data_IF_515874912509
#
_entry.id   IF_515874912509
#
_cell.length_a   1.000
_cell.length_b   1.000
_cell.length_c   1.000
_cell.angle_alpha   90.00
_cell.angle_beta   90.00
_cell.angle_gamma   90.00
#
_symmetry.space_group_name_H-M   'P 1'
#
loop_
_entity.id
_entity.type
_entity.pdbx_description
1 polymer ?
#
# COMPACT_ATOMS: atom_id res chain seq x y z
N UNK A 1 16.87 -21.96 46.77
CA UNK A 1 16.55 -20.88 47.73
C UNK A 1 15.59 -20.19 46.23
N UNK A 2 14.75 -19.49 46.68
CA UNK A 2 13.63 -18.68 45.71
C UNK A 2 13.86 -17.46 44.70
N UNK A 3 13.02 -17.87 43.79
CA UNK A 3 12.53 -16.48 42.95
C UNK A 3 12.36 -15.33 43.47
N UNK A 4 13.01 -14.36 42.44
CA UNK A 4 12.78 -13.05 42.64
C UNK A 4 12.92 -12.44 41.38
N UNK A 5 12.04 -12.56 40.39
CA UNK A 5 11.71 -12.20 38.98
C UNK A 5 11.08 -10.80 39.55
N UNK A 6 11.72 -9.84 39.22
CA UNK A 6 11.00 -8.20 40.06
C UNK A 6 9.91 -8.06 38.81
N UNK A 7 9.05 -8.70 39.08
CA UNK A 7 7.69 -8.05 38.81
C UNK A 7 7.65 -6.76 39.30
N UNK A 8 7.68 -5.57 37.98
CA UNK A 8 6.84 -4.21 38.42
C UNK A 8 5.18 -4.37 38.25
N UNK A 9 4.63 -5.64 39.08
CA UNK A 9 2.98 -5.01 39.06
C UNK A 9 2.67 -3.56 39.40
N UNK A 10 2.56 -2.56 38.52
CA UNK A 10 1.30 -1.65 38.56
C UNK A 10 0.03 -2.39 38.75
N UNK A 11 -0.51 -2.87 39.25
CA UNK A 11 -2.15 -2.55 40.03
C UNK A 11 -2.77 -1.66 39.37
N UNK A 12 -3.89 -1.98 39.28
CA UNK A 12 -5.09 -1.47 38.63
C UNK A 12 -5.24 -0.66 37.58
N UNK A 13 -5.78 -1.43 36.11
CA UNK A 13 -6.60 -1.47 35.12
C UNK A 13 -6.61 -2.05 34.51
N UNK A 14 -8.10 -3.00 34.12
CA UNK A 14 -8.79 -3.87 33.22
C UNK A 14 -8.16 -4.01 31.92
N UNK A 15 -6.86 -4.90 31.68
CA UNK A 15 -6.45 -5.25 30.33
C UNK A 15 -7.56 -6.00 29.95
N UNK A 16 -8.81 -5.68 29.18
CA UNK A 16 -9.48 -5.97 28.79
C UNK A 16 -8.48 -6.75 27.27
N UNK A 17 -9.08 -8.07 26.91
CA UNK A 17 -8.10 -8.79 26.28
C UNK A 17 -8.63 -8.29 24.66
N UNK A 18 -8.06 -7.67 23.94
CA UNK A 18 -7.95 -7.55 22.51
C UNK A 18 -9.25 -6.77 21.84
N UNK A 19 -9.27 -5.75 22.15
CA UNK A 19 -10.26 -4.69 21.14
C UNK A 19 -9.13 -3.59 20.96
N UNK A 20 -8.80 -3.95 19.08
CA UNK A 20 -8.47 -3.07 18.56
C UNK A 20 -9.50 -2.42 18.62
N UNK A 21 -9.97 -1.12 18.73
CA UNK A 21 -10.84 -0.55 18.44
C UNK A 21 -10.29 0.76 17.13
N UNK A 22 -10.74 0.01 16.53
CA UNK A 22 -10.09 0.36 14.80
C UNK A 22 -11.50 1.70 14.80
N UNK A 23 -10.62 2.89 14.77
CA UNK A 23 -11.61 4.42 14.43
C UNK A 23 -12.42 3.89 13.22
N UNK A 24 -13.03 4.74 12.30
CA UNK A 24 -14.31 4.69 11.25
C UNK A 24 -13.28 5.16 10.05
N UNK A 25 -13.67 4.59 8.92
CA UNK A 25 -12.62 5.02 7.90
C UNK A 25 -13.54 6.63 7.51
N UNK A 26 -12.61 7.45 7.86
CA UNK A 26 -12.75 8.73 7.11
C UNK A 26 -12.28 8.92 5.41
N UNK A 27 -13.31 9.27 4.96
CA UNK A 27 -13.02 9.66 3.00
C UNK A 27 -12.89 11.41 3.39
N UNK A 28 -11.76 12.04 3.40
CA UNK A 28 -11.43 13.31 3.03
C UNK A 28 -11.54 13.87 1.97
N UNK A 29 -12.13 15.01 2.09
CA UNK A 29 -12.05 15.63 0.88
C UNK A 29 -12.23 15.56 -1.08
N UNK A 30 -12.91 14.36 -1.64
CA UNK A 30 -12.58 13.61 -2.27
C UNK A 30 -13.89 13.91 -2.63
N UNK A 31 -15.12 13.99 -1.91
CA UNK A 31 -16.44 14.67 -1.94
C UNK A 31 -17.05 15.55 -2.04
N UNK A 32 -16.01 16.86 -2.10
CA UNK A 32 -16.56 18.32 -1.97
C UNK A 32 -17.96 18.73 -2.91
N UNK A 33 -18.82 19.02 -2.01
CA UNK A 33 -19.96 20.27 -2.20
C UNK A 33 -20.93 20.06 -3.54
N UNK A 34 -20.31 19.55 -4.89
CA UNK A 34 -21.29 19.17 -5.71
C UNK A 34 -21.89 18.14 -5.82
N UNK A 35 -21.37 17.33 -5.21
CA UNK A 35 -22.36 15.96 -5.33
C UNK A 35 -23.43 15.67 -4.28
N UNK A 36 -23.37 16.48 -3.05
CA UNK A 36 -24.11 16.05 -2.02
C UNK A 36 -25.70 15.83 -2.30
N UNK A 37 -26.30 16.34 -3.40
CA UNK A 37 -27.32 15.85 -3.22
C UNK A 37 -27.48 14.59 -4.68
N UNK A 38 -26.67 13.89 -4.71
CA UNK A 38 -26.54 12.98 -5.76
C UNK A 38 -25.84 11.79 -5.12
N UNK A 39 -25.48 12.10 -3.74
CA UNK A 39 -25.41 10.68 -2.80
C UNK A 39 -26.31 9.86 -2.26
N UNK A 40 -26.51 8.60 -2.64
CA UNK A 40 -27.52 8.05 -2.17
C UNK A 40 -27.57 7.97 -0.74
N UNK A 41 -28.95 8.01 0.01
CA UNK A 41 -28.67 7.87 1.79
C UNK A 41 -28.09 6.93 2.39
N UNK A 42 -27.59 5.79 1.56
CA UNK A 42 -26.60 4.62 2.40
C UNK A 42 -25.56 5.14 2.62
N UNK A 43 -24.60 5.69 1.29
CA UNK A 43 -23.29 6.33 1.30
C UNK A 43 -23.37 7.72 2.67
N UNK A 44 -24.29 8.36 2.45
CA UNK A 44 -24.37 9.24 4.01
C UNK A 44 -24.28 8.57 5.32
N UNK A 45 -25.19 7.62 4.90
CA UNK A 45 -24.91 6.90 6.43
C UNK A 45 -23.75 6.40 7.00
N UNK A 46 -22.87 5.56 5.95
CA UNK A 46 -21.77 5.54 5.76
C UNK A 46 -20.83 6.24 6.51
N UNK A 47 -20.62 7.88 6.01
CA UNK A 47 -19.95 8.86 6.19
C UNK A 47 -20.04 9.59 7.58
N UNK A 48 -21.89 9.33 8.47
CA UNK A 48 -22.31 9.63 9.25
C UNK A 48 -21.78 8.87 10.17
N UNK A 49 -21.21 7.56 10.15
CA UNK A 49 -21.31 6.93 11.29
C UNK A 49 -19.86 7.08 12.28
N UNK A 50 -20.15 7.00 13.34
CA UNK A 50 -19.49 7.38 14.16
C UNK A 50 -18.24 6.08 14.67
N UNK A 51 -18.96 4.74 14.72
CA UNK A 51 -18.18 3.81 15.12
C UNK A 51 -17.88 2.79 13.89
N UNK A 52 -17.06 1.89 13.74
CA UNK A 52 -16.56 1.20 12.36
C UNK A 52 -17.88 -0.28 12.41
N UNK A 53 -18.06 -0.75 13.56
CA UNK A 53 -19.43 -1.63 13.41
C UNK A 53 -20.80 -0.91 13.10
N UNK A 54 -21.10 0.67 13.15
CA UNK A 54 -21.70 1.23 11.97
C UNK A 54 -21.65 0.98 10.61
N UNK A 55 -20.43 1.72 10.17
CA UNK A 55 -19.72 1.51 8.67
C UNK A 55 -19.68 0.22 7.98
N UNK A 56 -19.86 -0.76 8.92
CA UNK A 56 -19.88 -2.60 8.77
C UNK A 56 -21.29 -3.00 8.45
N UNK A 57 -22.32 -2.55 9.07
CA UNK A 57 -23.84 -2.45 8.93
C UNK A 57 -23.96 -1.98 7.76
N UNK A 58 -23.95 -0.50 7.41
CA UNK A 58 -23.97 0.21 6.27
C UNK A 58 -23.95 -0.89 5.17
N UNK A 59 -22.47 -0.90 4.97
CA UNK A 59 -22.10 -1.53 3.97
C UNK A 59 -22.66 -2.77 3.73
N UNK A 60 -23.07 -4.14 4.68
CA UNK A 60 -23.86 -5.35 4.19
C UNK A 60 -25.04 -4.09 3.71
N UNK A 61 -25.75 -3.55 3.73
CA UNK A 61 -26.90 -2.35 3.33
C UNK A 61 -26.62 -2.29 2.14
N UNK A 62 -25.32 -1.62 1.54
CA UNK A 62 -24.66 -1.67 0.09
C UNK A 62 -24.84 -2.65 -0.63
N UNK A 63 -24.11 -3.90 -0.26
CA UNK A 63 -23.85 -4.90 -0.93
C UNK A 63 -25.38 -5.96 -1.21
N UNK A 64 -26.15 -5.78 -0.37
CA UNK A 64 -27.83 -6.35 -0.38
C UNK A 64 -28.16 -5.60 -1.63
N UNK A 65 -28.01 -4.28 -1.80
CA UNK A 65 -28.47 -3.31 -3.06
C UNK A 65 -28.02 -4.00 -4.30
N UNK A 66 -26.44 -4.20 -3.95
CA UNK A 66 -25.66 -4.63 -5.29
C UNK A 66 -25.81 -5.78 -5.74
N UNK A 67 -26.83 -6.35 -4.98
CA UNK A 67 -27.06 -8.01 -5.48
C UNK A 67 -27.92 -7.69 -6.89
N UNK A 68 -29.13 -7.05 -6.63
CA UNK A 68 -29.74 -6.80 -8.18
C UNK A 68 -29.49 -6.16 -9.13
N UNK A 69 -28.36 -4.97 -9.00
CA UNK A 69 -28.20 -4.07 -10.05
C UNK A 69 -26.60 -3.32 -9.99
N UNK A 70 -25.59 -3.46 -10.64
CA UNK A 70 -24.19 -2.91 -10.26
C UNK A 70 -24.49 -1.39 -10.46
N UNK A 71 -24.56 -0.31 -9.48
CA UNK A 71 -24.51 1.38 -9.23
C UNK A 71 -23.14 0.97 -9.54
N UNK A 72 -22.38 2.12 -10.59
CA UNK A 72 -20.62 2.32 -11.05
C UNK A 72 -20.66 3.87 -9.66
N UNK A 73 -21.61 4.15 -9.04
CA UNK A 73 -21.34 5.35 -8.32
C UNK A 73 -21.26 4.60 -7.03
N UNK A 74 -21.48 3.67 -7.17
CA UNK A 74 -21.69 2.78 -5.45
C UNK A 74 -20.32 2.47 -5.52
N UNK A 75 -20.08 1.47 -6.85
CA UNK A 75 -18.58 0.86 -6.76
C UNK A 75 -17.17 1.93 -6.64
N UNK A 76 -17.90 2.88 -7.01
CA UNK A 76 -17.15 3.89 -7.24
C UNK A 76 -16.54 4.42 -5.21
N UNK A 77 -17.09 4.68 -4.07
CA UNK A 77 -17.78 5.03 -3.18
C UNK A 77 -16.47 3.58 -2.91
N UNK A 78 -17.12 2.68 -2.79
CA UNK A 78 -16.56 1.25 -2.49
C UNK A 78 -15.02 1.42 -2.54
N UNK A 79 -14.28 1.74 -3.97
CA UNK A 79 -13.44 1.69 -4.04
C UNK A 79 -12.45 2.71 -3.12
N UNK A 80 -13.10 4.47 -3.53
CA UNK A 80 -12.58 5.06 -2.15
C UNK A 80 -12.21 4.62 -0.37
N UNK A 81 -13.18 4.08 0.07
CA UNK A 81 -13.32 3.39 1.00
C UNK A 81 -12.46 2.54 1.30
N UNK A 82 -12.12 1.56 0.47
CA UNK A 82 -11.13 0.45 0.47
C UNK A 82 -9.72 1.27 0.33
N UNK A 83 -9.15 1.78 -0.05
CA UNK A 83 -8.11 2.89 -0.17
C UNK A 83 -7.89 3.69 0.28
N UNK A 84 -9.08 4.18 1.72
CA UNK A 84 -8.54 4.98 2.68
C UNK A 84 -8.34 4.28 4.16
N UNK A 85 -9.17 2.89 4.14
CA UNK A 85 -9.05 2.36 5.40
C UNK A 85 -7.80 1.82 5.37
N UNK A 86 -7.32 1.51 6.65
CA UNK A 86 -5.97 1.42 7.19
C UNK A 86 -5.38 0.18 7.11
N UNK A 87 -4.56 -0.37 6.89
CA UNK A 87 -3.92 -2.17 6.98
C UNK A 87 -4.86 -2.88 7.91
N UNK A 88 -5.28 -3.97 7.52
CA UNK A 88 -6.09 -4.63 8.64
C UNK A 88 -7.30 -4.06 9.17
N UNK A 89 -7.54 -3.24 8.30
CA UNK A 89 -9.18 -2.71 9.16
C UNK A 89 -10.29 -3.17 8.86
N UNK A 90 -11.21 -3.48 9.71
CA UNK A 90 -12.51 -4.74 9.38
C UNK A 90 -13.33 -4.47 8.03
N UNK A 91 -13.17 -2.81 8.08
CA UNK A 91 -14.02 -2.38 6.65
C UNK A 91 -13.05 -3.05 5.80
N UNK A 92 -12.00 -2.45 5.45
CA UNK A 92 -10.90 -3.34 4.50
C UNK A 92 -11.19 -4.78 3.90
N UNK A 93 -10.61 -5.13 5.27
CA UNK A 93 -11.23 -6.97 4.91
C UNK A 93 -12.40 -7.36 4.90
N UNK A 94 -13.66 -6.39 5.13
CA UNK A 94 -15.00 -6.68 4.42
C UNK A 94 -15.12 -6.71 2.77
N UNK A 95 -14.70 -5.46 2.80
CA UNK A 95 -14.38 -5.43 1.10
C UNK A 95 -13.84 -6.36 0.31
N UNK A 96 -12.83 -6.67 0.45
CA UNK A 96 -11.72 -7.50 -0.02
C UNK A 96 -12.83 -8.94 0.08
N UNK A 97 -13.14 -9.00 1.19
CA UNK A 97 -13.85 -10.28 0.92
C UNK A 97 -15.22 -10.61 0.17
N UNK A 98 -16.18 -9.36 0.29
CA UNK A 98 -17.15 -8.89 -0.44
C UNK A 98 -16.92 -8.97 -2.56
N UNK A 99 -16.29 -7.84 -2.70
CA UNK A 99 -15.61 -7.87 -3.68
C UNK A 99 -15.18 -9.08 -4.39
N UNK A 100 -14.26 -9.87 -3.43
CA UNK A 100 -13.83 -11.60 -4.17
C UNK A 100 -15.00 -12.31 -4.43
N UNK A 101 -16.00 -12.62 -3.34
CA UNK A 101 -17.45 -13.50 -3.31
C UNK A 101 -18.07 -13.30 -5.06
N UNK A 102 -18.04 -12.20 -5.32
CA UNK A 102 -19.18 -11.50 -6.23
C UNK A 102 -18.13 -11.06 -7.55
N UNK A 103 -17.84 -12.01 -8.62
CA UNK A 103 -17.38 -12.04 -9.61
C UNK A 103 -17.80 -10.82 -10.62
N UNK A 104 -18.79 -11.01 -10.64
CA UNK A 104 -19.51 -9.47 -11.29
C UNK A 104 -19.23 -8.06 -10.32
N UNK A 105 -18.60 -8.23 -8.99
CA UNK A 105 -18.20 -6.85 -8.87
C UNK A 105 -16.38 -6.30 -9.14
N UNK A 106 -15.89 -7.94 -9.46
CA UNK A 106 -14.67 -7.42 -9.55
C UNK A 106 -14.02 -6.53 -10.57
N UNK A 107 -14.64 -6.97 -11.99
CA UNK A 107 -13.93 -6.07 -12.82
C UNK A 107 -14.35 -5.04 -12.60
N UNK A 108 -15.67 -3.93 -12.43
CA UNK A 108 -15.85 -2.58 -12.14
C UNK A 108 -14.92 -2.16 -11.15
N UNK A 109 -14.41 -2.62 -10.03
CA UNK A 109 -13.67 -2.64 -8.99
C UNK A 109 -12.78 -2.52 -9.20
N UNK A 110 -12.22 -2.89 -10.06
CA UNK A 110 -10.32 -3.54 -10.25
C UNK A 110 -10.50 -1.58 -11.32
N UNK A 111 -11.50 -1.50 -12.19
CA UNK A 111 -11.45 -0.55 -12.53
C UNK A 111 -11.35 0.85 -12.30
N UNK A 112 -12.50 1.02 -11.54
CA UNK A 112 -12.53 2.11 -10.42
C UNK A 112 -11.16 2.12 -9.25
N UNK A 113 -10.49 1.20 -8.74
CA UNK A 113 -9.55 1.51 -8.31
C UNK A 113 -8.20 1.24 -9.00
N UNK A 114 -8.12 1.29 -9.80
CA UNK A 114 -7.25 1.70 -10.52
C UNK A 114 -7.00 3.13 -10.82
N UNK A 115 -8.68 4.45 -11.19
CA UNK A 115 -8.48 5.29 -11.27
C UNK A 115 -8.25 6.11 -10.03
N UNK A 116 -8.37 5.34 -8.88
CA UNK A 116 -7.96 6.29 -7.47
C UNK A 116 -6.46 5.90 -7.38
N UNK A 117 -6.17 4.66 -7.76
CA UNK A 117 -4.51 4.36 -7.67
C UNK A 117 -3.97 5.97 -8.31
N UNK A 118 -4.00 6.22 -9.33
CA UNK A 118 -3.92 7.22 -10.48
C UNK A 118 -4.01 8.35 -9.61
N UNK A 119 -5.19 8.67 -9.60
CA UNK A 119 -5.72 10.04 -8.51
C UNK A 119 -4.26 10.13 -7.50
N UNK A 120 -4.09 9.30 -6.62
CA UNK A 120 -3.47 9.77 -5.56
C UNK A 120 -1.99 9.32 -5.66
N UNK A 121 -1.67 9.28 -7.02
CA UNK A 121 -0.22 9.37 -7.24
C UNK A 121 0.10 9.96 -8.45
N UNK A 122 -1.15 10.90 -8.83
CA UNK A 122 -0.85 11.84 -9.83
C UNK A 122 0.40 13.08 -9.99
N UNK A 123 0.87 13.61 -8.31
CA UNK A 123 1.41 14.58 -7.87
C UNK A 123 2.97 13.56 -7.14
N UNK A 124 3.78 14.48 -7.29
CA UNK A 124 5.11 13.65 -6.45
C UNK A 124 4.49 14.77 -5.07
N UNK A 125 5.27 14.12 -3.67
CA UNK A 125 4.40 14.70 -2.36
C UNK A 125 5.83 15.44 -2.07
N UNK A 126 6.05 16.67 -1.06
CA UNK A 126 7.32 17.17 -0.71
C UNK A 126 7.25 16.98 0.63
N UNK A 127 6.46 15.77 1.00
CA UNK A 127 6.74 15.62 2.76
C UNK A 127 6.89 13.78 2.77
N UNK A 128 7.86 13.23 2.85
CA UNK A 128 8.05 11.80 3.40
C UNK A 128 6.56 11.18 3.70
N UNK A 129 5.56 11.73 4.91
CA UNK A 129 4.49 11.17 5.58
C UNK A 129 3.95 10.85 4.26
N UNK A 130 3.55 12.05 3.37
CA UNK A 130 2.89 11.98 2.15
C UNK A 130 2.68 10.61 1.52
N UNK A 131 4.35 10.54 0.43
CA UNK A 131 4.68 9.40 0.53
C UNK A 131 4.45 7.90 0.68
N UNK A 132 4.46 7.97 2.58
CA UNK A 132 4.16 6.60 3.38
C UNK A 132 3.05 6.22 3.14
N UNK A 133 1.78 7.39 3.64
CA UNK A 133 0.62 6.81 3.39
C UNK A 133 -0.11 6.17 1.81
N UNK A 134 0.19 7.52 0.88
CA UNK A 134 0.34 6.66 -0.34
C UNK A 134 0.69 5.41 -0.70
N UNK A 135 1.72 4.75 -0.32
CA UNK A 135 2.78 3.76 -0.72
C UNK A 135 2.37 2.71 0.01
N UNK A 136 1.82 2.58 1.38
CA UNK A 136 0.96 2.20 2.36
C UNK A 136 -0.04 1.72 1.61
N UNK A 137 -1.36 3.04 1.22
CA UNK A 137 -2.44 2.50 0.56
C UNK A 137 -2.47 1.68 -0.33
N UNK A 138 -1.41 1.55 -0.77
CA UNK A 138 -1.23 0.87 -2.52
C UNK A 138 -0.58 -0.68 -2.07
N UNK A 139 0.21 -0.67 -0.89
CA UNK A 139 0.90 -1.94 -0.51
C UNK A 139 -0.63 -3.07 -0.12
N UNK A 140 -1.48 -2.45 0.55
CA UNK A 140 -2.43 -3.12 0.60
C UNK A 140 -3.57 -3.52 -0.03
N UNK A 141 -3.41 -3.32 -1.14
CA UNK A 141 -4.41 -3.52 -2.46
C UNK A 141 -4.02 -5.06 -3.34
N UNK A 142 -2.60 -5.49 -2.71
CA UNK A 142 -2.15 -6.75 -3.25
C UNK A 142 -1.76 -7.64 -2.53
N UNK A 143 -2.34 -7.17 -0.72
CA UNK A 143 -2.38 -8.42 -0.53
C UNK A 143 -3.71 -9.19 -0.41
N UNK A 144 -3.64 -10.55 -0.55
CA UNK A 144 -4.76 -11.39 -0.56
C UNK A 144 -5.53 -10.88 -1.20
N UNK A 145 -5.97 -10.02 -2.34
CA UNK A 145 -6.58 -9.41 -2.92
C UNK A 145 -6.63 -9.47 -4.74
N UNK A 146 -7.50 -10.36 -5.04
CA UNK A 146 -7.04 -10.03 -6.44
C UNK A 146 -7.30 -9.48 -7.69
N UNK A 147 -8.43 -8.70 -7.03
CA UNK A 147 -8.99 -7.42 -7.86
C UNK A 147 -7.98 -5.98 -7.97
N UNK A 148 -7.34 -6.46 -6.03
CA UNK A 148 -6.53 -5.19 -5.74
C UNK A 148 -5.40 -5.17 -6.78
N UNK A 149 -5.10 -6.58 -6.57
CA UNK A 149 -3.78 -6.68 -7.73
C UNK A 149 -3.61 -6.49 -8.88
N UNK A 150 -4.98 -6.95 -9.48
CA UNK A 150 -5.40 -6.65 -11.15
C UNK A 150 -5.41 -4.99 -11.39
N UNK A 151 -5.53 -3.82 -10.33
CA UNK A 151 -5.83 -2.55 -10.54
C UNK A 151 -4.60 -2.22 -10.33
N UNK A 152 -3.28 -2.78 -9.48
CA UNK A 152 -2.44 -2.33 -9.35
C UNK A 152 -1.59 -2.76 -11.23
N UNK A 153 -2.21 -3.87 -11.55
CA UNK A 153 -1.39 -4.27 -12.67
C UNK A 153 -2.03 -3.56 -14.15
N UNK A 154 -3.00 -2.61 -13.80
CA UNK A 154 -3.45 -1.98 -15.06
C UNK A 154 -2.54 -0.75 -15.01
N UNK A 155 -2.41 -0.32 -13.95
CA UNK A 155 -1.42 1.25 -13.71
C UNK A 155 0.50 0.58 -13.54
N UNK A 156 0.82 -0.37 -13.63
CA UNK A 156 2.01 -0.83 -13.35
C UNK A 156 3.33 0.35 -13.79
N UNK A 157 2.61 0.94 -14.93
CA UNK A 157 3.27 1.54 -15.77
C UNK A 157 3.67 3.17 -14.74
N UNK A 158 2.69 3.90 -14.51
CA UNK A 158 2.40 5.00 -13.88
C UNK A 158 2.83 4.31 -12.71
N UNK A 159 2.93 3.19 -11.96
CA UNK A 159 3.32 3.27 -10.52
C UNK A 159 5.04 3.08 -10.12
N UNK A 160 5.57 2.74 -11.53
CA UNK A 160 6.64 2.77 -11.43
C UNK A 160 7.85 3.90 -11.74
N UNK A 161 7.18 5.23 -12.00
CA UNK A 161 7.53 6.67 -12.49
C UNK A 161 7.11 7.13 -10.83
N UNK A 162 5.66 7.23 -10.71
CA UNK A 162 5.56 7.39 -9.00
C UNK A 162 6.78 6.93 -8.00
N UNK A 163 7.30 5.71 -7.91
CA UNK A 163 8.14 5.17 -7.16
C UNK A 163 9.08 5.15 -7.13
N UNK A 164 9.90 5.34 -8.47
CA UNK A 164 11.06 6.40 -8.60
C UNK A 164 11.08 7.69 -8.19
N UNK A 165 10.02 8.75 -8.51
CA UNK A 165 10.03 9.86 -7.67
C UNK A 165 9.86 9.74 -6.05
N UNK A 166 9.61 8.27 -5.73
CA UNK A 166 9.25 8.62 -4.32
C UNK A 166 10.85 8.37 -3.60
N UNK A 167 11.49 7.52 -4.06
CA UNK A 167 12.87 6.73 -4.14
C UNK A 167 13.74 8.10 -4.38
N UNK A 168 13.81 8.67 -5.53
CA UNK A 168 14.54 10.19 -5.83
C UNK A 168 14.17 10.91 -4.33
N UNK A 169 13.05 10.97 -4.09
CA UNK A 169 13.02 11.86 -2.64
C UNK A 169 13.24 11.48 -1.41
N UNK A 170 13.26 10.36 -1.15
CA UNK A 170 14.25 9.15 -0.28
C UNK A 170 15.54 9.99 -0.39
N UNK A 171 16.27 9.10 -1.08
CA UNK A 171 17.83 9.56 -1.58
C UNK A 171 18.08 11.24 -1.06
N UNK A 172 17.26 11.92 -1.62
CA UNK A 172 17.95 13.49 -1.42
C UNK A 172 17.81 13.84 -0.03
N UNK A 173 16.48 13.34 0.11
CA UNK A 173 16.79 13.66 1.61
C UNK A 173 17.39 13.30 2.95
N UNK A 174 17.83 11.92 2.52
CA UNK A 174 18.90 11.26 3.24
C UNK A 174 20.35 11.78 3.11
N UNK A 175 20.65 12.95 2.34
CA UNK A 175 21.57 13.13 1.68
C UNK A 175 22.08 14.37 2.25
N UNK A 176 20.66 15.08 2.02
CA UNK A 176 20.87 16.82 1.76
C UNK A 176 20.06 17.47 2.64
N UNK A 177 19.70 16.62 4.04
CA UNK A 177 18.34 17.15 4.89
C UNK A 177 18.90 16.70 6.21
N UNK A 178 19.59 17.55 7.15
CA UNK A 178 19.58 16.71 8.27
C UNK A 178 18.29 16.34 9.16
N UNK A 179 18.51 15.23 8.71
CA UNK A 179 17.18 14.38 9.68
C UNK A 179 18.06 13.84 11.27
N UNK A 180 16.69 13.98 12.01
CA UNK A 180 17.16 12.79 13.06
C UNK A 180 17.02 11.70 12.71
N UNK A 181 17.69 10.54 13.89
CA UNK A 181 17.71 9.00 13.53
C UNK A 181 16.19 8.91 13.26
N UNK A 182 15.34 8.94 13.95
CA UNK A 182 13.96 8.50 13.63
C UNK A 182 13.30 8.82 12.27
N UNK A 183 13.59 10.41 11.81
CA UNK A 183 13.36 10.38 10.28
C UNK A 183 13.76 10.10 9.51
N UNK A 184 15.38 9.60 9.97
CA UNK A 184 15.70 8.30 8.45
C UNK A 184 15.47 7.28 8.43
N UNK A 185 14.82 6.33 10.07
CA UNK A 185 14.19 5.18 9.81
C UNK A 185 13.07 4.94 8.97
N UNK A 186 12.24 6.19 9.33
CA UNK A 186 10.62 6.04 8.93
C UNK A 186 11.27 6.37 7.15
N UNK A 187 12.09 7.30 6.80
CA UNK A 187 12.11 7.27 5.37
C UNK A 187 13.18 6.14 4.77
N UNK A 188 13.75 4.95 5.88
CA UNK A 188 14.28 3.79 5.04
C UNK A 188 12.98 2.77 5.04
N UNK A 189 12.29 3.14 6.00
CA UNK A 189 10.40 2.17 6.22
C UNK A 189 10.04 2.21 4.52
N UNK A 190 9.68 3.71 4.54
CA UNK A 190 9.26 3.95 3.25
C UNK A 190 9.85 2.98 1.88
N UNK A 191 11.20 3.48 2.00
CA UNK A 191 12.19 3.38 0.60
C UNK A 191 11.64 1.53 0.91
N UNK A 192 12.05 0.54 1.42
CA UNK A 192 11.68 -0.57 1.65
C UNK A 192 10.39 -0.55 1.07
N UNK A 193 9.29 -0.27 1.86
CA UNK A 193 7.97 -0.41 1.13
C UNK A 193 7.75 -0.16 -0.23
N UNK A 194 8.50 1.15 -1.14
CA UNK A 194 8.28 1.22 -2.33
C UNK A 194 9.14 0.18 -3.07
N UNK A 195 10.52 -0.04 -2.62
CA UNK A 195 11.09 -1.32 -3.33
C UNK A 195 10.28 -2.36 -3.68
N UNK A 196 9.57 -2.97 -2.39
CA UNK A 196 8.87 -4.10 -2.41
C UNK A 196 7.84 -3.91 -3.51
N UNK A 197 6.95 -2.95 -3.82
CA UNK A 197 5.95 -2.43 -4.97
C UNK A 197 6.27 -2.50 -6.23
N UNK A 198 7.91 -2.16 -6.09
CA UNK A 198 8.44 -1.69 -7.42
C UNK A 198 9.20 -3.79 -7.89
N UNK A 199 9.34 -4.18 -6.85
CA UNK A 199 9.73 -5.40 -7.46
C UNK A 199 8.61 -6.62 -7.84
N UNK A 200 7.24 -6.20 -7.03
CA UNK A 200 6.02 -7.07 -7.40
C UNK A 200 5.84 -6.63 -8.80
N UNK A 201 6.03 -5.62 -9.38
CA UNK A 201 5.45 -4.86 -10.13
C UNK A 201 6.42 -5.68 -11.21
N UNK A 202 7.82 -5.79 -11.11
CA UNK A 202 8.89 -6.29 -12.06
C UNK A 202 8.22 -8.04 -12.11
N UNK A 203 7.86 -8.77 -11.11
CA UNK A 203 7.72 -9.96 -10.96
C UNK A 203 5.89 -10.12 -11.84
N UNK A 204 5.53 -8.62 -11.77
CA UNK A 204 4.10 -9.39 -12.55
C UNK A 204 3.50 -8.95 -13.76
N UNK A 205 4.20 -8.17 -14.77
CA UNK A 205 4.85 -7.73 -15.80
C UNK A 205 5.18 -8.67 -16.78
N UNK A 206 4.38 -8.40 -17.37
CA UNK A 206 4.45 -9.47 -18.72
C UNK A 206 5.25 -9.07 -19.86
N UNK A 207 5.59 -7.87 -20.07
CA UNK A 207 5.80 -7.20 -21.11
C UNK A 207 7.84 -7.18 -20.65
N UNK A 208 8.55 -7.78 -21.82
CA UNK A 208 9.95 -7.39 -21.78
C UNK A 208 10.61 -5.98 -22.58
N UNK A 209 9.37 -5.46 -22.25
CA UNK A 209 9.30 -3.83 -23.18
C UNK A 209 10.66 -3.05 -22.60
N UNK A 210 11.21 -2.65 -23.78
CA UNK A 210 12.42 -1.48 -23.36
C UNK A 210 12.48 -0.41 -22.61
N UNK A 211 10.92 0.01 -22.89
CA UNK A 211 10.23 1.60 -21.65
C UNK A 211 10.34 0.25 -20.47
N UNK A 212 10.19 -0.92 -19.49
CA UNK A 212 10.09 -1.43 -18.06
C UNK A 212 12.10 -1.55 -18.21
N UNK A 213 12.84 -1.84 -19.00
CA UNK A 213 14.07 -2.03 -18.86
C UNK A 213 14.85 -0.59 -18.14
N UNK A 214 14.49 0.37 -18.85
CA UNK A 214 14.52 1.55 -18.56
C UNK A 214 14.40 2.36 -17.57
N UNK A 215 12.94 2.12 -17.58
CA UNK A 215 12.59 2.40 -15.89
C UNK A 215 13.35 1.93 -14.79
N UNK A 216 13.71 0.32 -14.82
CA UNK A 216 14.17 -0.21 -13.79
C UNK A 216 15.77 0.18 -14.02
N UNK A 217 16.37 0.93 -14.89
CA UNK A 217 17.56 1.19 -14.52
C UNK A 217 17.72 2.43 -13.38
N UNK A 218 16.90 2.90 -14.15
CA UNK A 218 16.70 4.01 -13.03
C UNK A 218 16.81 3.83 -11.61
N UNK A 219 15.39 2.65 -11.14
CA UNK A 219 15.49 2.33 -9.51
C UNK A 219 16.59 1.47 -9.06
N UNK A 220 17.49 0.73 -10.37
CA UNK A 220 18.50 0.39 -9.66
C UNK A 220 19.79 1.43 -9.50
N UNK A 221 19.69 2.50 -10.04
CA UNK A 221 20.79 3.42 -9.50
C UNK A 221 20.30 3.86 -8.32
N UNK A 222 18.92 4.64 -7.75
CA UNK A 222 18.72 4.48 -6.41
C UNK A 222 19.08 3.68 -5.61
N UNK A 223 18.55 2.64 -6.10
CA UNK A 223 19.15 1.02 -5.14
C UNK A 223 20.70 1.12 -4.63
N UNK A 224 21.32 1.58 -5.77
CA UNK A 224 22.71 1.57 -5.42
C UNK A 224 23.07 2.74 -4.97
N UNK A 225 22.67 3.76 -4.93
CA UNK A 225 22.87 5.13 -4.08
C UNK A 225 22.25 4.87 -2.54
N UNK A 226 21.03 4.17 -2.29
CA UNK A 226 21.11 3.42 -0.78
C UNK A 226 21.82 2.70 -0.12
N UNK A 227 21.96 1.69 -0.96
CA UNK A 227 23.14 0.86 -0.76
C UNK A 227 24.26 1.27 -0.06
N UNK A 228 24.94 1.98 -0.49
CA UNK A 228 26.26 2.66 -0.15
C UNK A 228 26.11 4.08 0.66
N UNK A 229 25.04 4.62 0.84
CA UNK A 229 24.90 5.62 1.52
C UNK A 229 25.05 5.37 3.47
N UNK A 230 26.32 5.58 3.85
CA UNK A 230 26.81 5.06 5.52
C UNK A 230 25.85 5.56 7.04
N UNK A 231 24.68 6.34 6.54
CA UNK A 231 23.43 7.01 7.07
C UNK A 231 22.42 6.15 7.10
N UNK A 232 22.35 4.83 6.13
CA UNK A 232 21.69 3.86 5.86
C UNK A 232 22.03 3.26 7.01
N UNK A 233 20.69 2.36 8.31
CA UNK A 233 21.22 1.27 9.11
C UNK A 233 20.99 0.02 8.21
N UNK A 234 21.79 -0.63 8.07
CA UNK A 234 21.93 -1.83 7.47
C UNK A 234 20.71 -2.99 8.34
N UNK A 235 19.73 -2.90 8.25
CA UNK A 235 18.63 -3.99 8.55
C UNK A 235 19.17 -4.89 7.73
N UNK A 236 19.46 -5.82 7.96
CA UNK A 236 19.92 -7.11 7.12
C UNK A 236 18.80 -7.92 6.61
N UNK A 237 17.56 -7.45 7.38
CA UNK A 237 16.07 -8.08 6.74
C UNK A 237 15.44 -7.72 6.20
N UNK A 238 15.20 -6.33 5.65
CA UNK A 238 14.67 -5.26 5.12
C UNK A 238 15.70 -5.17 3.82
N UNK A 239 16.99 -5.19 3.45
CA UNK A 239 17.82 -4.83 2.48
C UNK A 239 18.28 -6.49 2.03
N UNK A 240 17.85 -7.36 2.13
CA UNK A 240 17.86 -8.70 1.78
C UNK A 240 17.90 -8.76 0.59
N UNK A 241 17.03 -8.75 0.39
CA UNK A 241 16.40 -8.96 -1.45
C UNK A 241 16.64 -8.05 -2.33
N UNK A 242 16.98 -6.71 -2.05
CA UNK A 242 17.64 -5.81 -2.59
C UNK A 242 19.02 -6.12 -2.64
N UNK A 243 19.66 -6.38 -1.93
CA UNK A 243 21.27 -7.13 -1.09
C UNK A 243 21.49 -8.11 -2.31
N UNK A 244 20.67 -9.14 -2.30
CA UNK A 244 20.48 -10.66 -3.31
C UNK A 244 20.47 -9.82 -4.90
N UNK A 245 19.62 -9.24 -5.17
CA UNK A 245 19.49 -8.68 -6.45
C UNK A 245 21.10 -8.32 -6.73
N UNK A 246 21.21 -7.49 -5.92
CA UNK A 246 22.42 -6.32 -6.99
C UNK A 246 23.41 -7.13 -6.93
N UNK A 247 23.96 -7.90 -5.85
CA UNK A 247 24.99 -8.84 -6.26
C UNK A 247 24.94 -10.19 -7.61
N UNK A 248 22.95 -10.92 -7.41
CA UNK A 248 22.95 -11.26 -8.82
C UNK A 248 23.71 -10.88 -9.96
N UNK A 249 23.00 -9.11 -10.00
CA UNK A 249 23.55 -8.20 -11.18
C UNK A 249 25.08 -7.97 -11.59
N UNK A 250 25.46 -8.41 -10.06
CA UNK A 250 27.30 -7.47 -10.25
C UNK A 250 27.86 -9.50 -10.84
N UNK A 251 27.46 -10.73 -10.21
CA UNK A 251 27.98 -11.78 -10.36
C UNK A 251 27.58 -11.77 -12.09
N UNK A 252 26.41 -11.80 -12.47
CA UNK A 252 25.33 -12.27 -14.01
C UNK A 252 25.49 -11.24 -14.96
N UNK A 253 25.65 -9.84 -14.82
CA UNK A 253 25.52 -9.01 -15.60
C UNK A 253 24.73 -8.41 -15.42
N UNK A 254 24.61 -7.19 -16.03
CA UNK A 254 23.55 -5.91 -15.84
C UNK A 254 22.09 -6.62 -16.35
N UNK A 255 22.01 -7.46 -17.05
CA UNK A 255 20.76 -8.18 -17.74
C UNK A 255 20.00 -9.51 -16.85
N UNK A 256 21.16 -9.88 -16.01
CA UNK A 256 20.36 -10.83 -14.87
C UNK A 256 19.26 -10.93 -14.48
N UNK A 257 18.90 -9.61 -13.92
CA UNK A 257 17.59 -8.96 -13.58
C UNK A 257 16.53 -9.61 -14.16
N UNK A 258 16.70 -9.96 -15.53
CA UNK A 258 15.82 -10.55 -15.84
C UNK A 258 15.20 -11.95 -16.21
N UNK A 259 15.86 -12.35 -15.32
CA UNK A 259 15.83 -13.88 -14.23
C UNK A 259 15.36 -13.85 -13.37
N UNK A 260 15.24 -12.64 -12.39
CA UNK A 260 14.46 -12.31 -11.49
C UNK A 260 12.99 -12.57 -11.48
N UNK A 261 12.65 -12.73 -12.73
CA UNK A 261 10.82 -13.20 -12.85
C UNK A 261 10.74 -14.77 -12.65
N UNK A 262 11.59 -15.27 -12.73
CA UNK A 262 11.66 -16.46 -12.33
C UNK A 262 11.96 -17.02 -10.83
N UNK A 263 13.26 -16.26 -10.37
CA UNK A 263 13.78 -16.46 -8.89
C UNK A 263 13.31 -16.13 -7.71
N UNK A 264 12.30 -15.23 -7.55
CA UNK A 264 12.01 -14.09 -6.48
C UNK A 264 10.49 -15.14 -5.71
N UNK A 265 10.30 -16.35 -5.92
CA UNK A 265 9.20 -16.98 -5.27
C UNK A 265 9.47 -17.24 -3.82
N UNK A 266 10.30 -16.92 -3.20
CA UNK A 266 10.45 -17.51 -1.88
C UNK A 266 10.81 -16.53 -0.57
N UNK A 267 11.01 -14.52 -1.08
CA UNK A 267 11.67 -14.07 0.24
C UNK A 267 10.46 -12.87 0.18
N UNK A 268 9.40 -12.43 -0.22
CA UNK A 268 8.64 -11.53 -0.04
C UNK A 268 7.55 -11.63 0.72
N UNK A 269 7.05 -12.56 1.03
CA UNK A 269 5.98 -13.76 2.08
C UNK A 269 5.96 -14.17 3.02
N UNK A 270 6.62 -13.06 4.21
CA UNK A 270 6.50 -13.00 5.73
C UNK A 270 6.49 -11.66 6.38
#
# INVERSE_FOLDING_TARGET
>A
MNSLSLRINRSGFNKNKNNFVFEPVLIENIWNEQNKDMVSGLKQKFMKSTTTDEQLSVLKEIFETLKSEIDIETVHFLGLVFLQAQPKHPVKCFLSRQITKQTKLQQPFTGTLAKEIISITRHEHTEYKNYETTVLRISTCIENFPAGANAVKLVEMHLIDYFNGCLQYCVKSLRETPLSPTEKNEIHNLTHLALRLLLHIVQKTDSESEIIVTKFSTTRLFIKQLLFDDEVPMDTKSVCGILFLSLHCLENGPDSWLQVKKICIIFCWE
#
